data_IF_458317220968
#
_entry.id   IF_458317220968
#
_cell.length_a   1.000
_cell.length_b   1.000
_cell.length_c   1.000
_cell.angle_alpha   90.00
_cell.angle_beta   90.00
_cell.angle_gamma   90.00
#
_symmetry.space_group_name_H-M   'P 1'
#
loop_
_entity.id
_entity.type
_entity.pdbx_description
1 polymer ?
#
# COMPACT_ATOMS: atom_id res chain seq x y z
N UNK A 1 6.70 -17.23 -22.97
CA UNK A 1 8.20 -17.55 -22.38
C UNK A 1 8.51 -16.72 -21.28
N UNK A 2 9.49 -17.04 -20.57
CA UNK A 2 9.58 -17.27 -18.79
C UNK A 2 10.13 -16.34 -18.44
N UNK A 3 9.61 -15.49 -17.29
CA UNK A 3 9.75 -14.25 -16.94
C UNK A 3 11.21 -14.50 -15.92
N UNK A 4 12.17 -13.66 -16.24
CA UNK A 4 13.35 -13.75 -16.02
C UNK A 4 13.67 -12.68 -14.20
N UNK A 5 11.96 -12.29 -13.95
CA UNK A 5 12.12 -11.66 -12.39
C UNK A 5 12.17 -12.42 -11.32
N UNK A 6 12.22 -13.42 -11.38
CA UNK A 6 12.21 -14.55 -10.28
C UNK A 6 13.51 -14.17 -9.63
N UNK A 7 14.83 -13.30 -9.76
CA UNK A 7 16.27 -13.76 -9.52
C UNK A 7 16.28 -12.83 -8.44
N UNK A 8 15.77 -11.77 -8.70
CA UNK A 8 15.79 -10.70 -7.43
C UNK A 8 14.65 -10.76 -6.48
N UNK A 9 13.84 -11.07 -6.62
CA UNK A 9 12.37 -11.68 -5.40
C UNK A 9 13.17 -12.62 -4.63
N UNK A 10 13.94 -14.16 -5.34
CA UNK A 10 14.47 -14.96 -4.79
C UNK A 10 15.58 -14.69 -3.94
N UNK A 11 16.68 -13.57 -4.09
CA UNK A 11 17.50 -13.68 -2.95
C UNK A 11 16.84 -12.75 -1.59
N UNK A 12 15.82 -11.94 -1.98
CA UNK A 12 15.31 -11.10 -0.71
C UNK A 12 14.50 -12.08 0.15
N UNK A 13 13.77 -13.33 -0.83
CA UNK A 13 12.59 -14.22 0.17
C UNK A 13 13.34 -15.55 0.82
N UNK A 14 14.71 -15.10 0.36
CA UNK A 14 15.46 -16.16 1.61
C UNK A 14 16.34 -15.07 2.96
N UNK A 15 16.79 -13.88 2.32
CA UNK A 15 16.26 -13.04 3.85
C UNK A 15 15.22 -12.89 4.64
N UNK A 16 13.86 -13.48 4.52
CA UNK A 16 13.15 -13.26 5.33
C UNK A 16 12.48 -14.84 5.63
N UNK A 17 13.41 -16.20 4.94
CA UNK A 17 12.99 -17.87 5.08
C UNK A 17 12.85 -17.92 6.30
N UNK A 18 13.14 -17.58 7.69
CA UNK A 18 13.41 -17.87 8.99
C UNK A 18 11.81 -17.89 9.11
N UNK A 19 11.29 -16.58 9.75
CA UNK A 19 9.95 -16.36 9.85
C UNK A 19 8.47 -16.97 9.45
N UNK A 20 9.02 -16.98 8.05
CA UNK A 20 7.85 -18.09 7.31
C UNK A 20 8.01 -19.10 7.25
N UNK A 21 8.80 -19.81 7.31
CA UNK A 21 9.00 -21.44 7.69
C UNK A 21 8.09 -21.97 8.37
N UNK A 22 7.29 -23.16 7.02
CA UNK A 22 5.95 -23.77 7.62
C UNK A 22 4.63 -22.73 8.26
N UNK A 23 4.64 -21.77 8.06
CA UNK A 23 4.02 -20.56 8.26
C UNK A 23 2.59 -20.51 7.56
N UNK A 24 1.26 -19.80 7.53
CA UNK A 24 0.14 -19.77 7.06
C UNK A 24 0.30 -18.43 6.93
N UNK A 25 0.12 -17.49 5.36
CA UNK A 25 0.04 -16.08 5.65
C UNK A 25 -1.20 -15.90 5.13
N UNK A 26 -2.27 -15.36 5.63
CA UNK A 26 -3.68 -14.64 4.93
C UNK A 26 -3.84 -13.35 4.66
N UNK A 27 -4.42 -13.64 2.86
CA UNK A 27 -4.04 -12.12 2.28
C UNK A 27 -5.14 -11.24 2.26
N UNK A 28 -6.17 -10.48 2.66
CA UNK A 28 -7.33 -10.18 2.42
C UNK A 28 -7.36 -9.15 1.31
N UNK A 29 -8.25 -9.26 0.78
CA UNK A 29 -8.24 -8.49 -1.16
C UNK A 29 -7.11 -9.14 -2.01
N UNK A 30 -7.07 -10.44 -1.49
CA UNK A 30 -5.75 -10.90 -2.60
C UNK A 30 -5.89 -11.30 -3.88
N UNK A 31 -7.43 -10.80 -4.42
CA UNK A 31 -7.12 -10.68 -5.84
C UNK A 31 -6.98 -9.36 -6.46
N UNK A 32 -6.75 -8.58 -5.49
CA UNK A 32 -6.34 -6.98 -6.41
C UNK A 32 -5.21 -6.96 -6.37
N UNK A 33 -4.76 -5.84 -7.64
CA UNK A 33 -3.16 -5.58 -7.90
C UNK A 33 -2.11 -5.76 -6.77
N UNK A 34 -2.68 -5.49 -5.43
CA UNK A 34 -1.55 -5.61 -4.21
C UNK A 34 -1.59 -6.98 -3.52
N UNK A 35 -2.77 -7.72 -3.65
CA UNK A 35 -2.52 -9.70 -3.27
C UNK A 35 -1.77 -10.04 -4.17
N UNK A 36 -1.82 -9.57 -5.17
CA UNK A 36 -1.36 -10.63 -6.33
C UNK A 36 0.47 -10.15 -6.49
N UNK A 37 0.53 -8.90 -5.97
CA UNK A 37 2.17 -8.71 -5.84
C UNK A 37 2.80 -9.38 -4.84
N UNK A 38 1.89 -9.38 -3.69
CA UNK A 38 2.54 -10.35 -2.56
C UNK A 38 2.16 -11.10 -2.88
N UNK A 39 1.23 -12.17 -3.30
CA UNK A 39 1.20 -13.77 -3.52
C UNK A 39 2.52 -13.98 -4.64
N UNK A 40 2.84 -13.46 -5.39
CA UNK A 40 4.23 -13.51 -6.46
C UNK A 40 5.51 -13.22 -5.35
N UNK A 41 5.36 -12.48 -4.38
CA UNK A 41 6.81 -11.88 -3.16
C UNK A 41 6.53 -13.08 -2.90
N UNK A 42 5.72 -14.19 -2.21
CA UNK A 42 5.78 -15.11 -0.92
C UNK A 42 5.79 -16.21 -1.91
N UNK A 43 5.26 -16.88 -2.84
CA UNK A 43 5.11 -17.82 -3.43
C UNK A 43 6.05 -18.94 -3.27
N UNK A 44 7.39 -18.25 -3.75
CA UNK A 44 8.42 -19.01 -3.54
C UNK A 44 9.34 -19.10 -2.25
N UNK A 45 8.53 -18.52 -1.34
CA UNK A 45 9.09 -18.36 0.06
C UNK A 45 9.00 -19.94 0.66
N UNK A 46 8.94 -20.07 1.76
CA UNK A 46 9.09 -21.10 3.04
C UNK A 46 7.94 -21.26 3.60
N UNK A 47 6.27 -20.05 3.37
CA UNK A 47 5.24 -20.41 3.67
C UNK A 47 4.79 -21.99 3.59
N UNK A 48 4.40 -22.16 4.18
CA UNK A 48 3.52 -23.70 3.93
C UNK A 48 2.01 -23.10 3.38
N UNK A 49 1.36 -22.62 3.51
CA UNK A 49 -0.12 -21.93 3.02
C UNK A 49 -0.06 -20.08 2.56
N UNK A 50 -0.52 -20.25 1.34
CA UNK A 50 -0.88 -18.54 1.36
C UNK A 50 -2.57 -18.86 1.13
N UNK A 51 -3.38 -18.01 2.16
CA UNK A 51 -4.83 -18.13 2.03
C UNK A 51 -5.13 -17.17 1.16
N UNK A 52 -5.84 -17.12 0.07
CA UNK A 52 -6.46 -15.41 -0.90
C UNK A 52 -7.80 -15.37 -0.68
N UNK A 53 -7.96 -14.64 0.66
CA UNK A 53 -9.41 -14.20 0.77
C UNK A 53 -10.47 -12.97 0.32
N UNK A 54 -11.14 -13.22 -0.14
CA UNK A 54 -11.89 -12.30 -1.29
C UNK A 54 -12.98 -12.55 -1.50
N UNK A 55 -13.92 -10.94 -2.04
CA UNK A 55 -15.83 -11.55 -2.67
C UNK A 55 -15.54 -11.87 -3.61
N UNK A 56 -14.54 -11.55 -4.64
CA UNK A 56 -14.87 -11.92 -6.06
C UNK A 56 -14.22 -13.14 -6.58
N UNK A 57 -15.53 -14.04 -6.60
CA UNK A 57 -15.09 -15.70 -7.00
C UNK A 57 -14.71 -15.50 -8.55
N UNK A 58 -15.18 -14.89 -9.14
CA UNK A 58 -14.50 -14.58 -10.72
C UNK A 58 -12.56 -14.72 -10.76
N UNK A 59 -12.26 -13.45 -10.13
CA UNK A 59 -10.56 -13.61 -9.70
C UNK A 59 -10.26 -14.23 -9.23
N UNK A 60 -10.68 -15.31 -8.32
CA UNK A 60 -10.33 -16.37 -7.80
C UNK A 60 -9.95 -17.85 -8.70
N UNK A 61 -11.22 -17.80 -9.35
CA UNK A 61 -10.70 -19.10 -10.46
C UNK A 61 -10.20 -18.74 -11.16
N UNK A 62 -9.62 -17.31 -12.29
CA UNK A 62 -8.55 -16.72 -12.98
C UNK A 62 -7.51 -16.89 -12.22
N UNK A 63 -6.84 -16.48 -10.93
CA UNK A 63 -5.94 -16.85 -10.35
C UNK A 63 -5.26 -18.65 -10.51
N UNK A 64 -6.35 -19.42 -9.80
CA UNK A 64 -6.26 -20.41 -9.66
C UNK A 64 -5.89 -21.24 -10.89
N UNK A 65 -6.39 -20.96 -11.96
CA UNK A 65 -6.10 -21.35 -13.22
C UNK A 65 -4.74 -20.96 -13.94
N UNK A 66 -4.55 -19.88 -13.30
CA UNK A 66 -2.93 -18.59 -13.77
C UNK A 66 -2.16 -19.53 -12.90
N UNK A 67 -2.13 -19.19 -12.12
CA UNK A 67 -0.73 -19.56 -10.72
C UNK A 67 -0.45 -21.68 -10.57
N UNK A 68 -1.99 -22.33 -10.75
CA UNK A 68 -1.52 -23.67 -10.47
C UNK A 68 -1.05 -23.72 -9.31
N UNK A 69 -0.59 -23.31 -7.74
CA UNK A 69 0.20 -24.14 -7.25
C UNK A 69 -0.56 -24.34 -5.82
N UNK A 70 -0.33 -25.37 -5.22
CA UNK A 70 -0.94 -26.26 -4.32
C UNK A 70 -0.73 -25.46 -2.73
N UNK A 71 -0.07 -24.26 -2.91
CA UNK A 71 0.72 -23.57 -1.58
C UNK A 71 -0.90 -22.37 -1.73
N UNK A 72 -1.66 -22.06 -2.78
CA UNK A 72 -2.32 -21.07 -2.58
C UNK A 72 -3.81 -21.44 -2.10
N UNK A 73 -4.48 -21.46 -1.23
CA UNK A 73 -5.74 -22.12 -0.99
C UNK A 73 -6.70 -20.34 -1.01
N UNK A 74 -7.92 -20.57 -1.84
CA UNK A 74 -8.76 -19.47 -1.80
C UNK A 74 -10.25 -19.32 -1.21
N UNK A 75 -10.08 -18.57 -0.37
CA UNK A 75 -11.47 -18.45 0.35
C UNK A 75 -12.02 -17.35 0.00
N UNK A 76 -13.27 -17.81 -0.43
CA UNK A 76 -14.67 -16.61 -0.54
C UNK A 76 -14.93 -16.40 0.33
N UNK A 77 -15.48 -14.74 1.07
CA UNK A 77 -15.95 -14.20 2.26
C UNK A 77 -15.66 -12.65 1.85
N UNK A 78 -16.27 -11.98 2.76
CA UNK A 78 -16.51 -10.71 3.00
C UNK A 78 -16.11 -10.19 4.68
N UNK A 79 -14.65 -9.28 4.34
CA UNK A 79 -14.39 -9.23 5.67
C UNK A 79 -15.90 -8.18 6.67
N UNK A 80 -16.58 -7.45 6.06
CA UNK A 80 -17.30 -7.09 6.69
C UNK A 80 -18.39 -7.73 7.65
N UNK A 81 -18.39 -9.21 7.55
CA UNK A 81 -19.00 -10.27 7.98
C UNK A 81 -17.65 -10.70 8.73
N UNK A 82 -17.87 -10.87 10.05
CA UNK A 82 -17.04 -11.50 11.01
C UNK A 82 -16.88 -13.02 11.11
N UNK A 83 -18.00 -13.63 10.90
CA UNK A 83 -17.98 -15.23 11.09
C UNK A 83 -17.02 -15.62 9.90
N UNK A 84 -16.82 -14.77 8.45
CA UNK A 84 -16.80 -15.20 7.60
C UNK A 84 -15.08 -15.11 8.11
N UNK A 85 -14.39 -13.95 8.23
CA UNK A 85 -13.17 -13.40 8.48
C UNK A 85 -12.51 -14.36 9.34
N UNK A 86 -13.51 -14.38 10.15
CA UNK A 86 -12.98 -15.53 11.58
C UNK A 86 -12.54 -16.81 11.35
N UNK A 87 -13.52 -17.47 10.37
CA UNK A 87 -13.35 -18.63 10.20
C UNK A 87 -12.07 -18.78 8.97
N UNK A 88 -12.00 -17.97 8.03
CA UNK A 88 -11.06 -17.50 6.93
C UNK A 88 -9.32 -17.78 8.22
N UNK A 89 -9.35 -16.87 9.30
CA UNK A 89 -8.63 -17.05 10.52
C UNK A 89 -7.75 -18.20 10.88
N UNK A 90 -8.50 -19.45 11.27
CA UNK A 90 -8.34 -20.50 11.72
C UNK A 90 -7.18 -20.79 11.00
N UNK A 91 -5.93 -20.81 12.27
CA UNK A 91 -4.62 -21.45 11.99
C UNK A 91 -3.66 -20.99 10.99
N UNK A 92 -4.18 -19.39 11.02
CA UNK A 92 -3.23 -18.31 10.48
C UNK A 92 -2.14 -18.16 11.26
N UNK A 93 -0.92 -17.96 10.61
CA UNK A 93 0.04 -16.80 11.78
C UNK A 93 0.32 -15.55 11.25
N UNK A 94 0.33 -15.22 10.26
CA UNK A 94 0.24 -13.61 9.27
C UNK A 94 -0.60 -13.27 8.53
N UNK A 95 -1.21 -12.00 8.95
CA UNK A 95 -2.32 -11.38 7.80
C UNK A 95 -1.62 -10.23 7.57
N UNK A 96 -2.25 -10.19 5.82
CA UNK A 96 -1.67 -8.79 5.26
C UNK A 96 -3.11 -8.59 4.97
N UNK A 97 -3.07 -7.15 5.57
CA UNK A 97 -4.83 -6.50 5.10
C UNK A 97 -4.80 -5.54 4.13
N UNK A 98 -5.38 -6.13 2.94
CA UNK A 98 -5.03 -4.99 1.98
C UNK A 98 -6.86 -4.77 1.30
N UNK A 99 -7.95 -5.45 1.91
CA UNK A 99 -9.30 -5.03 1.49
C UNK A 99 -9.49 -4.11 1.67
N UNK A 100 -9.94 -3.05 0.93
CA UNK A 100 -10.63 -2.02 0.90
C UNK A 100 -11.18 -1.54 -0.17
N UNK A 101 -11.76 -0.04 0.06
CA UNK A 101 -12.37 0.81 -1.02
C UNK A 101 -11.51 1.52 -1.23
N UNK A 102 -10.68 1.88 -1.92
CA UNK A 102 -9.86 2.68 -2.58
C UNK A 102 -9.99 4.42 -3.52
N UNK A 103 -11.24 4.04 -4.12
CA UNK A 103 -11.54 5.24 -5.07
C UNK A 103 -11.76 6.11 -4.69
N UNK A 104 -11.73 7.33 -4.56
CA UNK A 104 -11.53 8.70 -3.49
C UNK A 104 -13.27 9.08 -4.06
N UNK A 105 -13.79 9.04 -5.56
CA UNK A 105 -15.19 9.29 -5.93
C UNK A 105 -16.52 8.55 -5.70
N UNK A 106 -15.77 7.14 -5.45
CA UNK A 106 -17.10 6.16 -4.94
C UNK A 106 -16.86 6.05 -3.24
N UNK A 107 -15.83 6.60 -2.91
CA UNK A 107 -16.30 6.74 -1.44
C UNK A 107 -16.60 7.77 -1.16
N UNK A 108 -16.53 8.86 -1.68
CA UNK A 108 -17.30 10.40 -1.33
C UNK A 108 -18.87 10.28 -2.04
N UNK A 109 -18.92 9.69 -2.84
CA UNK A 109 -20.49 9.18 -3.04
C UNK A 109 -21.44 8.39 -2.11
N UNK A 110 -20.79 7.07 -1.61
CA UNK A 110 -21.18 6.35 -1.12
C UNK A 110 -20.04 6.05 0.50
N UNK A 111 -19.85 6.87 1.59
CA UNK A 111 -18.98 6.88 2.70
C UNK A 111 -19.32 5.99 3.70
N UNK A 112 -20.74 5.15 3.39
CA UNK A 112 -21.09 4.71 4.40
C UNK A 112 -20.10 2.95 4.20
N UNK A 113 -20.36 3.18 2.77
CA UNK A 113 -19.88 1.58 2.25
C UNK A 113 -17.96 2.15 2.72
N UNK A 114 -17.48 3.00 2.50
CA UNK A 114 -16.00 3.15 2.85
C UNK A 114 -15.85 3.19 4.30
N UNK A 115 -17.20 3.12 5.77
CA UNK A 115 -16.69 3.09 6.62
C UNK A 115 -16.86 1.41 7.38
N UNK A 116 -18.04 0.89 6.42
CA UNK A 116 -18.12 -0.47 6.57
C UNK A 116 -17.36 -1.40 6.14
N UNK A 117 -16.31 -1.07 5.18
CA UNK A 117 -15.20 -1.92 4.21
C UNK A 117 -14.06 -1.52 4.83
N UNK A 118 -13.83 0.17 4.79
CA UNK A 118 -12.40 0.48 5.77
C UNK A 118 -12.10 0.23 7.03
N UNK A 119 -13.39 0.45 7.69
CA UNK A 119 -13.07 0.92 9.03
C UNK A 119 -13.70 -0.71 9.96
N UNK A 120 -15.17 -1.01 9.56
CA UNK A 120 -15.62 -2.00 10.23
C UNK A 120 -15.06 -3.37 9.59
N UNK A 121 -14.96 -3.68 8.66
CA UNK A 121 -14.06 -4.47 8.47
C UNK A 121 -12.44 -5.04 8.52
N UNK A 122 -11.85 -3.66 8.74
CA UNK A 122 -10.25 -3.82 9.07
C UNK A 122 -11.00 -4.15 11.00
N UNK A 123 -11.60 -3.36 11.51
CA UNK A 123 -11.93 -4.01 12.96
C UNK A 123 -12.29 -5.70 12.81
N UNK A 124 -13.03 -6.30 11.98
CA UNK A 124 -13.55 -7.34 12.12
C UNK A 124 -11.87 -8.25 11.74
N UNK A 125 -11.48 -8.32 10.83
CA UNK A 125 -9.68 -8.70 10.77
C UNK A 125 -8.90 -8.63 11.84
N UNK A 126 -9.09 -7.14 12.69
CA UNK A 126 -7.92 -7.42 13.36
C UNK A 126 -8.38 -8.51 15.14
N UNK A 127 -9.67 -8.34 14.97
CA UNK A 127 -10.18 -8.87 16.08
C UNK A 127 -10.17 -10.44 15.65
N UNK A 128 -10.46 -11.02 14.50
CA UNK A 128 -10.53 -12.15 14.07
C UNK A 128 -8.71 -12.66 14.14
N UNK A 129 -7.90 -11.98 14.03
CA UNK A 129 -6.60 -12.41 13.87
C UNK A 129 -6.40 -12.47 15.74
N UNK A 130 -6.67 -11.81 16.04
CA UNK A 130 -6.23 -11.33 17.73
C UNK A 130 -7.07 -12.81 18.90
N UNK A 131 -8.46 -13.50 18.06
CA UNK A 131 -9.47 -14.62 18.20
C UNK A 131 -8.35 -15.60 18.34
N UNK A 132 -7.73 -15.45 17.09
CA UNK A 132 -7.15 -16.82 16.69
C UNK A 132 -5.65 -16.56 16.54
N UNK A 133 -4.92 -15.76 17.67
CA UNK A 133 -3.56 -15.72 18.27
C UNK A 133 -2.84 -15.41 16.72
N UNK A 134 -2.69 -14.79 15.43
CA UNK A 134 -2.18 -14.67 14.66
C UNK A 134 -1.20 -13.74 15.32
N UNK A 135 0.26 -14.41 15.25
CA UNK A 135 1.47 -13.73 15.49
C UNK A 135 1.78 -12.11 15.16
N UNK A 136 1.71 -12.45 13.61
CA UNK A 136 1.40 -10.42 13.11
C UNK A 136 0.49 -10.26 12.10
N UNK A 137 0.17 -8.66 11.77
CA UNK A 137 -0.29 -8.06 11.05
C UNK A 137 0.00 -7.09 10.43
N UNK A 138 0.05 -7.09 9.40
CA UNK A 138 0.24 -5.84 8.82
C UNK A 138 -0.98 -5.29 7.97
N UNK A 139 -1.10 -4.16 8.14
CA UNK A 139 -2.27 -3.38 7.61
C UNK A 139 -2.10 -2.71 6.67
N UNK A 140 -2.47 -2.11 5.56
CA UNK A 140 -1.84 -1.77 4.08
C UNK A 140 -2.99 -0.39 4.35
N UNK A 141 -1.87 1.07 4.20
CA UNK A 141 -2.72 2.17 4.87
C UNK A 141 -2.48 3.15 3.64
N UNK A 142 -1.98 4.31 3.46
CA UNK A 142 -1.56 5.09 2.01
C UNK A 142 -1.72 6.66 2.57
N UNK A 143 -0.83 7.66 2.00
CA UNK A 143 -0.56 9.02 2.07
C UNK A 143 -1.85 9.52 2.07
N UNK A 144 -3.01 9.30 1.61
CA UNK A 144 -4.21 9.71 1.92
C UNK A 144 -4.65 9.70 3.20
N UNK A 145 -4.15 8.88 4.09
CA UNK A 145 -4.44 9.18 5.28
C UNK A 145 -4.01 9.87 6.46
N UNK A 146 -2.79 10.76 5.41
CA UNK A 146 -2.38 11.97 6.23
C UNK A 146 -3.05 12.86 6.36
N UNK A 147 -3.23 14.00 6.98
CA UNK A 147 -3.75 15.05 6.43
C UNK A 147 -5.06 14.91 5.66
N UNK A 148 -6.41 14.04 5.87
CA UNK A 148 -7.13 13.58 4.68
C UNK A 148 -8.31 14.63 4.84
N UNK A 149 -9.00 14.69 3.54
CA UNK A 149 -9.81 15.51 3.05
C UNK A 149 -10.57 14.78 2.13
N UNK A 150 -11.06 13.81 2.33
CA UNK A 150 -11.94 12.68 1.26
C UNK A 150 -11.88 11.82 2.39
N UNK A 151 -13.27 11.18 2.42
CA UNK A 151 -13.89 10.00 3.13
C UNK A 151 -13.20 8.48 2.93
N UNK A 152 -12.38 8.59 1.53
CA UNK A 152 -11.71 7.38 1.41
C UNK A 152 -10.34 7.72 2.49
N UNK A 153 -9.42 8.83 2.57
CA UNK A 153 -8.55 9.13 3.35
C UNK A 153 -8.98 8.99 4.67
N UNK A 154 -9.99 9.65 5.11
CA UNK A 154 -10.46 9.72 6.77
C UNK A 154 -10.69 7.89 7.14
N UNK A 155 -11.36 7.37 6.24
CA UNK A 155 -11.64 5.99 6.38
C UNK A 155 -10.63 4.89 6.93
N UNK A 156 -9.14 5.01 6.14
CA UNK A 156 -7.50 4.81 5.91
C UNK A 156 -7.29 5.05 7.19
N UNK A 157 -7.44 6.66 7.71
CA UNK A 157 -6.98 6.85 8.90
C UNK A 157 -7.79 6.47 10.19
N UNK A 158 -8.61 6.32 10.23
CA UNK A 158 -9.09 5.25 11.29
C UNK A 158 -9.11 3.72 11.67
N UNK A 159 -8.76 3.28 10.01
CA UNK A 159 -8.47 1.79 10.06
C UNK A 159 -6.79 1.70 10.85
N UNK A 160 -5.96 2.90 10.66
CA UNK A 160 -4.45 2.78 11.26
C UNK A 160 -4.97 2.97 12.86
N UNK A 161 -5.78 3.62 13.61
CA UNK A 161 -5.96 4.39 14.47
C UNK A 161 -6.32 2.44 15.38
N UNK A 162 -7.49 2.17 14.85
CA UNK A 162 -7.79 1.01 15.25
C UNK A 162 -6.97 -0.21 15.22
N UNK A 163 -5.90 -0.68 14.32
CA UNK A 163 -4.45 -0.88 14.66
C UNK A 163 -3.85 -0.46 15.98
N UNK A 164 -3.30 0.47 15.84
CA UNK A 164 -2.30 1.10 16.79
C UNK A 164 -3.23 0.74 18.17
N UNK A 165 -4.83 0.79 18.41
CA UNK A 165 -5.76 0.23 19.51
C UNK A 165 -5.40 -0.85 19.67
N UNK A 166 -5.32 -2.01 18.50
CA UNK A 166 -5.42 -3.21 18.65
C UNK A 166 -4.35 -3.86 19.14
N UNK A 167 -3.10 -3.47 18.84
CA UNK A 167 -1.95 -3.73 19.37
C UNK A 167 -1.81 -3.16 20.89
N UNK A 168 -2.33 -1.96 21.10
CA UNK A 168 -2.24 -1.75 22.72
C UNK A 168 -2.76 -2.67 23.53
N UNK A 169 -4.14 -3.09 23.25
CA UNK A 169 -4.81 -4.32 23.93
C UNK A 169 -4.23 -5.81 23.70
N UNK A 170 -3.70 -6.00 23.03
CA UNK A 170 -2.83 -7.26 22.84
C UNK A 170 -1.66 -7.08 23.78
N UNK A 171 -0.79 -5.90 23.71
CA UNK A 171 0.20 -5.50 24.75
C UNK A 171 -0.07 -6.11 26.08
N UNK A 172 -1.59 -5.29 26.99
CA UNK A 172 -1.96 -4.81 28.13
C UNK A 172 -2.22 -6.52 28.47
N UNK A 173 -2.96 -7.44 27.29
CA UNK A 173 -2.97 -9.13 27.60
C UNK A 173 -2.28 -9.83 27.85
N UNK A 174 -0.74 -9.00 27.57
CA UNK A 174 0.69 -9.83 27.75
C UNK A 174 0.65 -11.03 26.09
N UNK A 175 0.35 -10.60 25.31
CA UNK A 175 -0.06 -11.45 24.48
C UNK A 175 1.15 -10.98 23.22
N UNK A 176 2.04 -12.25 23.16
CA UNK A 176 3.05 -11.51 21.97
C UNK A 176 2.48 -12.05 20.41
N UNK A 177 2.50 -10.47 20.17
CA UNK A 177 1.87 -10.56 18.74
C UNK A 177 1.84 -8.92 18.19
N UNK A 178 2.29 -9.19 16.92
CA UNK A 178 2.43 -7.82 16.55
C UNK A 178 1.77 -7.37 15.35
N UNK A 179 0.96 -6.17 15.71
CA UNK A 179 0.48 -5.88 14.57
C UNK A 179 0.55 -4.32 13.97
N UNK A 180 0.54 -3.78 12.60
CA UNK A 180 1.86 -2.61 12.01
C UNK A 180 0.80 -2.55 11.30
N UNK A 181 1.23 -0.79 10.64
CA UNK A 181 0.58 -0.30 9.30
C UNK A 181 1.71 -0.48 8.47
N UNK A 182 1.90 -0.17 7.02
CA UNK A 182 2.52 0.18 6.24
C UNK A 182 1.52 1.92 5.36
N UNK A 183 2.43 3.02 5.02
CA UNK A 183 2.22 3.70 4.35
C UNK A 183 2.78 3.78 3.11
N UNK A 184 2.36 4.39 2.18
CA UNK A 184 3.14 4.66 0.61
C UNK A 184 2.58 5.65 -0.21
N UNK A 185 2.55 5.84 -0.99
CA UNK A 185 2.48 7.05 -1.97
C UNK A 185 1.66 6.10 -3.27
N UNK A 186 1.60 6.70 -4.27
CA UNK A 186 0.89 6.54 -5.71
C UNK A 186 1.91 5.25 -5.97
N UNK A 187 1.28 4.05 -6.02
CA UNK A 187 2.11 3.56 -7.07
C UNK A 187 1.88 2.92 -8.60
N UNK A 188 2.80 3.11 -8.73
CA UNK A 188 3.14 3.16 -10.22
C UNK A 188 2.27 1.72 -11.10
N UNK A 189 1.40 2.39 -12.14
CA UNK A 189 0.58 1.31 -13.25
C UNK A 189 -0.35 0.44 -12.15
N UNK A 190 -0.93 1.02 -11.23
CA UNK A 190 -1.81 0.51 -10.66
C UNK A 190 -3.12 0.89 -11.29
N UNK A 191 -4.51 -0.25 -11.15
CA UNK A 191 -5.20 -0.05 -11.85
C UNK A 191 -5.87 1.11 -11.80
N UNK A 192 -6.40 1.96 -12.80
CA UNK A 192 -7.20 3.31 -12.89
C UNK A 192 -6.19 4.43 -12.30
N UNK A 193 -4.82 4.36 -12.56
CA UNK A 193 -3.94 5.59 -12.15
C UNK A 193 -3.63 6.10 -13.43
N UNK A 194 -2.27 7.50 -12.97
CA UNK A 194 -2.47 8.09 -14.33
C UNK A 194 -1.87 7.73 -15.70
N UNK A 195 -0.83 6.93 -15.42
CA UNK A 195 0.14 6.29 -16.18
C UNK A 195 -0.92 4.81 -17.08
N UNK A 196 -1.30 4.05 -16.79
CA UNK A 196 -2.11 3.67 -17.90
C UNK A 196 -3.34 4.51 -18.78
N UNK A 197 -3.66 5.98 -17.58
CA UNK A 197 -4.31 6.70 -18.45
C UNK A 197 -3.56 7.34 -19.81
N UNK A 198 -2.78 8.01 -19.36
CA UNK A 198 -2.02 8.50 -20.33
C UNK A 198 -1.00 7.68 -21.41
N UNK A 199 -1.15 6.46 -21.26
CA UNK A 199 -0.54 5.10 -22.37
C UNK A 199 -1.99 4.63 -22.95
N UNK A 200 -2.91 5.27 -22.67
CA UNK A 200 -4.27 4.58 -23.92
C UNK A 200 -4.70 5.98 -24.27
N UNK A 201 -4.29 7.45 -23.68
CA UNK A 201 -4.50 8.75 -24.55
C UNK A 201 -3.75 8.59 -25.88
N UNK A 202 -2.24 8.40 -25.63
CA UNK A 202 -1.37 8.16 -26.29
C UNK A 202 -1.98 7.19 -27.75
N UNK A 203 -1.57 5.90 -27.15
CA UNK A 203 -2.29 4.54 -28.42
C UNK A 203 -3.69 5.18 -28.58
N UNK A 204 -4.63 6.39 -28.39
CA UNK A 204 -5.62 6.67 -29.25
C UNK A 204 -5.59 7.85 -29.72
N UNK A 205 -4.34 8.68 -29.89
CA UNK A 205 -4.23 9.76 -30.80
C UNK A 205 -4.89 11.10 -30.15
N UNK A 206 -5.42 10.95 -28.93
CA UNK A 206 -6.12 11.94 -27.69
C UNK A 206 -5.14 12.68 -27.01
N UNK A 207 -5.62 13.82 -26.44
CA UNK A 207 -4.70 14.51 -25.61
C UNK A 207 -4.62 14.07 -24.26
N UNK A 208 -3.49 14.46 -24.03
CA UNK A 208 -3.15 14.11 -22.13
C UNK A 208 -3.79 15.09 -21.22
N UNK A 209 -4.77 14.56 -20.91
CA UNK A 209 -5.82 15.91 -19.47
C UNK A 209 -5.04 15.46 -18.47
N UNK A 210 -4.22 16.49 -17.98
CA UNK A 210 -3.76 16.83 -16.97
C UNK A 210 -4.41 17.80 -15.87
N UNK A 211 -4.62 17.56 -14.44
CA UNK A 211 -5.68 18.38 -13.74
C UNK A 211 -4.88 19.98 -13.60
N UNK A 212 -3.32 19.75 -13.30
CA UNK A 212 -2.69 20.67 -12.75
C UNK A 212 -1.04 20.42 -12.80
N UNK A 213 -0.09 20.80 -14.17
CA UNK A 213 0.98 20.79 -14.08
C UNK A 213 2.08 20.62 -13.41
N UNK A 214 1.62 21.18 -12.11
CA UNK A 214 2.65 21.94 -11.02
C UNK A 214 2.40 20.66 -10.00
N UNK A 215 1.36 20.02 -9.51
CA UNK A 215 0.72 18.48 -8.96
C UNK A 215 2.29 17.62 -8.73
N UNK A 216 2.12 17.17 -7.98
CA UNK A 216 3.67 16.35 -7.42
C UNK A 216 2.84 14.67 -6.79
N UNK A 217 3.70 13.95 -7.63
CA UNK A 217 2.83 12.40 -7.02
C UNK A 217 4.13 11.45 -6.91
N UNK A 218 3.89 11.08 -5.25
CA UNK A 218 5.19 9.65 -5.43
C UNK A 218 5.66 8.19 -6.39
N UNK A 219 6.62 8.51 -6.72
CA UNK A 219 6.66 7.08 -7.71
C UNK A 219 7.18 6.26 -6.73
N UNK A 220 6.27 5.33 -6.66
CA UNK A 220 6.96 3.84 -6.44
C UNK A 220 6.25 2.75 -7.33
N UNK A 221 7.22 1.59 -6.81
CA UNK A 221 7.03 0.40 -7.77
C UNK A 221 5.85 -0.48 -6.52
N UNK A 222 5.24 -1.44 -7.69
CA UNK A 222 4.94 -2.58 -6.67
C UNK A 222 6.04 -3.18 -6.11
N UNK A 223 6.57 -3.51 -6.07
CA UNK A 223 7.96 -4.24 -5.66
C UNK A 223 8.30 -3.43 -4.46
N UNK A 224 8.76 -2.33 -4.56
CA UNK A 224 9.03 -1.15 -3.17
C UNK A 224 8.13 -1.35 -2.10
N UNK A 225 6.70 -1.83 -2.39
CA UNK A 225 5.38 -2.24 -1.76
C UNK A 225 5.71 -3.28 -1.08
N UNK A 226 6.11 -3.67 -1.47
CA UNK A 226 6.16 -6.23 -1.22
C UNK A 226 7.48 -5.70 -0.34
N UNK A 227 8.32 -4.88 -0.25
CA UNK A 227 9.76 -4.53 0.52
C UNK A 227 8.96 -4.41 1.65
N UNK A 228 8.36 -3.13 1.83
CA UNK A 228 7.95 -2.41 2.86
C UNK A 228 7.32 -3.34 3.76
N UNK A 229 6.37 -4.37 2.88
CA UNK A 229 5.41 -5.42 3.75
C UNK A 229 6.19 -6.24 4.66
N UNK A 230 7.18 -6.94 3.73
CA UNK A 230 7.82 -7.39 4.60
C UNK A 230 8.96 -7.28 5.56
N UNK A 231 9.43 -6.32 5.54
CA UNK A 231 10.18 -5.42 6.60
C UNK A 231 8.96 -5.16 7.72
N UNK A 232 7.96 -4.33 7.56
CA UNK A 232 7.31 -4.75 8.97
C UNK A 232 6.91 -6.13 9.04
N UNK A 233 6.95 -6.97 8.75
CA UNK A 233 6.69 -8.02 8.98
C UNK A 233 7.80 -8.88 10.20
N UNK A 234 9.12 -8.42 9.97
CA UNK A 234 10.41 -8.82 10.26
C UNK A 234 10.49 -8.02 11.53
N UNK A 235 10.71 -6.73 11.06
CA UNK A 235 11.54 -6.12 12.52
C UNK A 235 9.85 -4.91 12.82
N UNK A 236 8.79 -5.16 12.53
CA UNK A 236 7.91 -4.39 13.49
C UNK A 236 7.59 -4.40 14.73
N UNK A 237 7.19 -3.26 15.17
CA UNK A 237 6.97 -3.88 16.89
C UNK A 237 5.57 -3.19 16.80
N UNK A 238 4.79 -3.66 17.96
CA UNK A 238 3.13 -3.65 17.91
C UNK A 238 2.96 -1.72 17.69
N UNK A 239 2.12 -1.94 16.78
CA UNK A 239 1.49 -0.60 16.67
C UNK A 239 2.45 0.52 15.67
N UNK A 240 3.29 0.18 15.33
CA UNK A 240 4.25 1.16 14.54
C UNK A 240 3.34 1.14 13.17
N UNK A 241 4.01 2.29 12.38
CA UNK A 241 4.14 2.79 10.79
C UNK A 241 4.82 2.55 10.52
N UNK A 242 4.90 1.87 9.45
CA UNK A 242 6.28 1.89 8.32
C UNK A 242 5.61 2.82 7.05
N UNK A 243 6.68 3.76 6.83
CA UNK A 243 6.52 4.72 5.75
C UNK A 243 7.48 4.55 4.56
N UNK A 244 7.32 4.15 3.34
CA UNK A 244 7.97 4.24 2.03
C UNK A 244 9.03 5.23 1.89
N UNK A 245 10.10 5.49 1.81
CA UNK A 245 10.73 6.68 0.96
C UNK A 245 10.46 6.46 -0.26
N UNK A 246 10.16 7.11 -1.33
CA UNK A 246 10.15 7.37 -2.59
C UNK A 246 10.39 8.68 -3.15
N UNK A 247 10.84 8.89 -4.44
CA UNK A 247 11.01 9.73 -5.00
C UNK A 247 9.75 10.18 -5.80
N UNK A 248 9.41 11.42 -5.98
CA UNK A 248 8.61 11.97 -6.68
C UNK A 248 8.45 12.55 -7.75
N UNK A 249 7.67 12.80 -9.18
CA UNK A 249 7.46 13.97 -9.92
C UNK A 249 6.37 14.68 -10.26
N UNK A 250 6.27 15.77 -11.05
CA UNK A 250 5.42 16.74 -11.28
C UNK A 250 4.28 15.92 -12.32
N UNK A 251 3.15 15.97 -12.55
CA UNK A 251 2.45 15.59 -13.59
C UNK A 251 2.81 15.62 -14.69
N UNK A 252 3.34 16.61 -15.09
CA UNK A 252 3.85 17.31 -16.64
C UNK A 252 5.03 16.76 -17.13
N UNK A 253 6.21 16.81 -15.81
CA UNK A 253 7.29 15.56 -16.15
C UNK A 253 6.93 14.39 -16.02
N UNK A 254 5.61 13.79 -15.79
CA UNK A 254 5.16 12.43 -15.87
C UNK A 254 4.87 11.71 -17.46
N UNK A 255 4.07 13.23 -17.92
CA UNK A 255 3.30 13.40 -19.51
C UNK A 255 4.27 13.40 -20.33
N UNK A 256 5.41 14.18 -20.25
CA UNK A 256 6.57 14.62 -20.72
C UNK A 256 7.64 12.95 -20.65
N UNK A 257 7.45 12.31 -20.18
CA UNK A 257 8.45 11.15 -20.00
C UNK A 257 8.00 10.01 -20.81
N UNK A 258 6.47 10.18 -20.68
CA UNK A 258 5.67 8.99 -21.23
C UNK A 258 5.57 9.99 -22.64
N UNK A 259 5.10 10.60 -23.15
CA UNK A 259 5.42 11.07 -24.35
C UNK A 259 6.88 10.77 -25.56
N UNK A 260 7.68 10.83 -24.65
CA UNK A 260 9.26 10.55 -25.22
C UNK A 260 9.42 9.22 -25.11
N UNK A 261 8.72 8.74 -24.58
CA UNK A 261 9.10 6.79 -24.21
C UNK A 261 8.17 6.47 -25.69
N UNK A 262 7.25 6.89 -25.82
CA UNK A 262 6.22 6.20 -26.71
C UNK A 262 6.55 6.97 -28.75
N UNK A 263 7.44 8.27 -28.30
CA UNK A 263 7.60 8.95 -29.28
C UNK A 263 6.48 9.55 -30.05
N UNK A 264 5.40 10.07 -29.06
CA UNK A 264 4.17 10.70 -29.52
C UNK A 264 4.32 12.05 -29.57
N UNK A 265 3.18 12.68 -29.99
CA UNK A 265 3.54 14.06 -30.46
C UNK A 265 1.86 14.86 -29.86
N UNK A 266 1.27 13.64 -29.03
CA UNK A 266 -0.17 14.20 -28.55
C UNK A 266 0.21 15.89 -27.25
N UNK A 267 -0.95 16.51 -27.68
CA UNK A 267 -1.01 17.92 -27.09
C UNK A 267 -1.48 17.45 -25.13
N UNK A 268 -0.85 18.27 -24.30
CA UNK A 268 -1.36 17.88 -23.13
C UNK A 268 -2.27 19.37 -22.90
N UNK A 269 -3.32 18.94 -21.83
CA UNK A 269 -4.12 20.09 -22.16
C UNK A 269 -4.78 19.69 -20.49
N UNK A 270 -5.00 20.77 -20.02
CA UNK A 270 -5.15 20.79 -18.78
C UNK A 270 -6.62 21.09 -19.02
N UNK A 271 -7.11 20.48 -17.79
CA UNK A 271 -8.41 20.14 -17.63
C UNK A 271 -9.45 20.69 -16.01
N UNK A 272 -7.67 21.69 -15.17
CA UNK A 272 -8.31 21.78 -13.99
C UNK A 272 -8.18 20.80 -12.54
N UNK A 273 -8.27 21.51 -11.45
CA UNK A 273 -8.19 20.37 -10.36
C UNK A 273 -10.03 20.00 -10.18
N UNK A 274 -9.80 18.62 -9.62
CA UNK A 274 -11.01 17.97 -9.51
C UNK A 274 -11.09 18.03 -7.96
N UNK A 275 -12.30 18.13 -7.26
CA UNK A 275 -12.99 18.12 -6.03
C UNK A 275 -11.95 17.45 -5.29
N UNK A 276 -11.71 17.66 -3.88
CA UNK A 276 -10.86 16.54 -2.80
C UNK A 276 -9.58 15.99 -3.46
N UNK A 277 -9.01 16.89 -4.46
CA UNK A 277 -7.55 16.16 -4.97
C UNK A 277 -6.34 17.17 -4.24
N UNK A 278 -5.86 16.84 -4.21
CA UNK A 278 -4.22 17.67 -3.45
C UNK A 278 -3.13 18.08 -4.24
N UNK A 279 -2.61 18.97 -4.25
CA UNK A 279 -1.24 19.57 -4.86
C UNK A 279 -0.19 18.39 -4.62
N UNK A 280 -0.27 18.46 -3.29
CA UNK A 280 0.82 17.32 -3.02
C UNK A 280 0.66 16.28 -2.00
N UNK A 281 1.34 15.35 -2.22
CA UNK A 281 0.58 13.78 -0.83
C UNK A 281 1.62 13.63 0.27
N UNK A 282 1.04 13.90 1.53
CA UNK A 282 1.95 13.77 2.44
C UNK A 282 2.11 12.23 3.19
N UNK A 283 3.24 11.95 3.43
CA UNK A 283 3.22 10.56 3.78
C UNK A 283 3.29 10.70 5.63
N UNK A 284 4.47 11.62 6.11
CA UNK A 284 4.26 11.92 7.58
C UNK A 284 3.94 12.80 7.62
N UNK A 285 3.04 13.20 9.18
CA UNK A 285 2.92 14.55 9.19
C UNK A 285 3.75 15.33 10.18
N UNK A 286 4.01 16.86 10.39
CA UNK A 286 4.82 17.12 11.52
C UNK A 286 5.40 16.35 12.68
N UNK A 287 3.54 16.42 13.12
CA UNK A 287 4.24 15.61 14.61
C UNK A 287 4.37 14.02 14.45
N UNK A 288 4.54 13.51 13.30
CA UNK A 288 4.85 11.98 13.18
C UNK A 288 6.21 11.97 13.05
N UNK A 289 6.76 13.39 11.96
CA UNK A 289 8.12 13.51 11.74
C UNK A 289 9.11 13.68 13.36
N UNK A 290 8.18 14.25 14.38
CA UNK A 290 8.76 14.48 15.31
C UNK A 290 9.28 13.91 16.04
N UNK A 291 9.28 12.30 16.08
CA UNK A 291 9.16 10.60 16.52
C UNK A 291 9.53 9.88 15.59
N UNK A 292 9.75 10.37 14.65
CA UNK A 292 9.92 9.41 13.18
C UNK A 292 11.58 8.49 13.19
N UNK A 293 11.73 7.47 12.82
CA UNK A 293 12.88 6.88 13.00
C UNK A 293 13.38 6.74 11.44
N UNK A 294 14.69 7.42 11.36
CA UNK A 294 14.91 7.57 9.70
C UNK A 294 15.98 5.88 9.50
N UNK A 295 15.51 5.18 8.87
CA UNK A 295 16.24 3.74 8.49
C UNK A 295 16.14 3.62 7.04
N UNK A 296 16.66 4.76 7.09
CA UNK A 296 17.04 4.90 5.62
C UNK A 296 16.46 4.67 4.01
N UNK A 297 15.70 3.75 3.88
CA UNK A 297 14.96 3.43 2.71
C UNK A 297 13.33 3.56 3.35
N UNK A 298 13.07 3.49 4.83
CA UNK A 298 12.03 3.98 5.03
C UNK A 298 11.75 4.92 6.32
N UNK A 299 10.63 5.32 6.75
CA UNK A 299 10.83 6.07 8.18
C UNK A 299 9.83 4.77 8.88
N UNK A 300 10.18 4.37 10.55
CA UNK A 300 9.40 3.94 11.24
C UNK A 300 8.56 5.41 12.09
N UNK A 301 7.36 5.43 12.28
CA UNK A 301 6.12 5.75 13.01
C UNK A 301 6.25 4.77 14.39
N UNK A 302 7.03 5.21 15.67
CA UNK A 302 6.35 4.50 16.87
C UNK A 302 5.17 5.07 17.32
N UNK A 303 4.48 4.22 17.51
CA UNK A 303 3.41 3.86 18.46
C UNK A 303 3.59 5.23 19.83
N UNK A 304 2.09 5.62 20.01
CA UNK A 304 1.95 6.22 20.98
C UNK A 304 1.21 5.33 22.72
N UNK A 305 1.53 4.91 23.42
CA UNK A 305 1.05 3.61 24.39
C UNK A 305 1.33 4.39 25.59
N UNK A 306 1.12 5.81 25.51
CA UNK A 306 0.62 6.46 26.70
C UNK A 306 -0.80 6.23 27.25
N UNK A 307 -1.06 6.26 28.18
CA UNK A 307 -2.42 6.13 29.16
C UNK A 307 -2.95 7.84 29.11
N UNK A 308 -4.65 7.03 29.27
CA UNK A 308 -5.68 8.27 29.46
C UNK A 308 -4.84 9.50 30.31
N UNK A 309 -3.87 9.16 30.96
CA UNK A 309 -3.51 9.95 31.90
C UNK A 309 -1.87 11.28 31.32
N UNK A 310 -2.70 12.31 30.64
CA UNK A 310 -1.54 12.94 29.88
C UNK A 310 -1.11 13.78 30.76
N UNK A 311 -1.26 14.00 32.28
CA UNK A 311 -0.54 15.23 33.13
C UNK A 311 1.20 13.94 33.56
N UNK A 312 0.83 13.16 33.20
CA UNK A 312 2.08 12.29 33.80
C UNK A 312 3.25 13.01 32.13
N UNK A 313 3.16 12.89 31.38
CA UNK A 313 3.81 12.79 30.11
C UNK A 313 4.22 14.49 29.46
N UNK A 314 3.65 15.10 30.03
CA UNK A 314 4.18 16.94 29.72
C UNK A 314 5.94 16.76 30.01
N UNK A 315 6.62 16.67 28.88
CA UNK A 315 7.33 17.53 28.73
C UNK A 315 7.24 19.03 28.72
N UNK A 316 8.07 19.62 29.53
CA UNK A 316 8.72 21.10 29.84
C UNK A 316 9.81 21.27 29.12
N UNK A 317 10.09 21.43 27.96
CA UNK A 317 11.25 22.58 27.38
C UNK A 317 11.75 21.50 26.15
N UNK A 318 10.87 21.48 24.71
CA UNK A 318 11.86 20.83 23.78
C UNK A 318 12.07 22.09 22.78
N UNK A 319 13.31 22.16 22.27
CA UNK A 319 13.73 23.29 21.80
C UNK A 319 12.97 22.89 20.55
N UNK A 320 12.15 23.77 19.89
CA UNK A 320 11.88 23.78 18.39
C UNK A 320 12.48 24.03 17.73
N UNK A 321 13.03 22.55 17.22
CA UNK A 321 13.02 22.54 15.95
C UNK A 321 12.27 22.61 14.70
N UNK A 322 12.42 23.73 13.59
CA UNK A 322 11.47 23.18 12.70
C UNK A 322 11.34 22.53 12.13
N UNK A 323 10.75 21.52 12.29
CA UNK A 323 10.14 19.74 11.86
C UNK A 323 9.17 20.49 10.46
N UNK A 324 9.40 19.58 9.52
CA UNK A 324 8.89 19.43 8.38
C UNK A 324 8.30 18.37 8.64
N UNK A 325 7.01 18.12 7.61
CA UNK A 325 6.61 17.05 7.13
C UNK A 325 6.88 16.57 5.82
N UNK A 326 7.26 15.00 5.56
CA UNK A 326 7.18 13.98 4.74
C UNK A 326 5.87 13.97 3.47
N UNK A 327 6.83 15.06 2.53
CA UNK A 327 5.65 14.67 1.23
C UNK A 327 6.34 15.22 -0.24
N UNK A 328 5.67 14.51 -1.10
CA UNK A 328 6.09 14.89 -2.85
C UNK A 328 6.45 16.14 -3.04
N UNK A 329 6.47 16.99 -2.34
CA UNK A 329 7.09 18.37 -2.87
C UNK A 329 8.61 18.72 -1.71
N UNK A 330 8.78 17.91 -0.83
CA UNK A 330 10.22 17.96 -0.58
C UNK A 330 10.96 16.74 -0.58
N UNK A 331 10.22 16.02 -0.84
CA UNK A 331 11.14 14.57 -1.73
C UNK A 331 12.12 14.97 -2.95
N UNK A 332 13.19 13.42 -2.80
CA UNK A 332 13.38 13.43 -4.52
C UNK A 332 12.96 14.23 -5.40
N UNK A 333 12.97 14.91 -6.61
CA UNK A 333 12.23 15.16 -7.57
C UNK A 333 13.35 14.32 -8.99
N UNK A 334 12.45 13.40 -9.67
CA UNK A 334 12.68 13.04 -10.27
C UNK A 334 13.05 13.73 -11.99
N UNK A 335 13.79 14.00 -12.51
CA UNK A 335 13.69 14.83 -14.50
C UNK A 335 13.28 13.67 -15.35
N UNK A 336 12.73 14.47 -16.33
CA UNK A 336 12.12 13.39 -17.58
C UNK A 336 12.73 12.28 -17.66
N UNK A 337 14.53 12.42 -17.64
CA UNK A 337 15.37 11.30 -18.30
C UNK A 337 15.26 10.47 -17.16
N UNK A 338 15.24 10.86 -15.67
CA UNK A 338 15.40 9.52 -14.29
C UNK A 338 14.07 8.48 -14.45
N UNK A 339 12.69 10.06 -14.51
CA UNK A 339 11.69 8.98 -14.60
C UNK A 339 11.50 7.83 -15.88
N UNK A 340 11.79 8.24 -17.00
CA UNK A 340 11.93 7.50 -18.20
C UNK A 340 12.69 6.09 -17.62
N UNK A 341 13.95 6.11 -17.20
CA UNK A 341 14.38 4.96 -16.84
C UNK A 341 13.64 4.03 -15.99
N UNK A 342 12.94 4.89 -14.49
CA UNK A 342 12.30 4.09 -13.47
C UNK A 342 10.60 3.53 -14.54
N UNK A 343 10.36 4.14 -15.06
CA UNK A 343 9.37 3.49 -16.19
C UNK A 343 9.66 2.19 -16.95
N UNK A 344 10.87 2.07 -17.58
CA UNK A 344 11.38 1.41 -18.23
C UNK A 344 11.75 0.03 -17.38
N UNK A 345 11.59 0.13 -16.18
CA UNK A 345 11.75 -0.99 -15.28
C UNK A 345 10.75 -1.26 -15.02
N UNK A 346 9.26 -0.92 -15.25
CA UNK A 346 7.75 -1.66 -14.98
C UNK A 346 7.38 -2.31 -16.28
N UNK A 347 7.33 -3.59 -16.07
CA UNK A 347 6.37 -4.77 -17.08
C UNK A 347 5.44 -4.19 -17.78
N UNK A 348 4.24 -3.81 -16.99
CA UNK A 348 3.23 -2.78 -17.63
C UNK A 348 3.87 -1.72 -18.98
N UNK A 349 4.81 -1.00 -18.57
CA UNK A 349 5.55 -0.30 -19.67
C UNK A 349 5.67 -1.09 -20.60
N UNK A 350 6.96 -1.59 -20.48
CA UNK A 350 7.78 -2.38 -21.37
C UNK A 350 6.76 -2.87 -22.42
N UNK A 351 5.65 -4.08 -22.10
CA UNK A 351 4.43 -4.30 -22.81
C UNK A 351 3.91 -3.51 -23.44
N UNK A 352 3.48 -2.31 -23.17
CA UNK A 352 2.53 -1.47 -23.99
C UNK A 352 3.69 -0.52 -24.86
N UNK A 353 5.04 -0.53 -24.35
CA UNK A 353 5.49 0.21 -25.55
C UNK A 353 6.23 -1.03 -26.65
N UNK A 354 6.07 -2.63 -26.35
CA UNK A 354 6.45 -3.69 -27.46
C UNK A 354 5.01 -3.22 -28.21
N UNK A 355 4.11 -3.00 -27.85
CA UNK A 355 2.95 -3.47 -28.55
C UNK A 355 2.63 -2.08 -29.46
N UNK A 356 3.11 -0.52 -28.92
CA UNK A 356 2.65 0.30 -29.59
C UNK A 356 3.80 0.62 -31.22
N UNK A 357 4.46 -0.37 -30.72
CA UNK A 357 5.54 -0.21 -31.93
C UNK A 357 5.22 -1.22 -32.98
N UNK A 358 4.54 -2.08 -33.10
CA UNK A 358 4.20 -3.16 -34.29
C UNK A 358 2.84 -2.38 -34.61
#
# INVERSE_FOLDING_TARGET
>A
MGFNEGNMVNEKSKEFSDIFEGKTLLITGGTGSFGNAMINGFLNSTLKEIRVFSRDEKKQEDMRIAYKNDKLNFVIGDIRNFDDINQAMMGVDFVFHAAALKQVPSCEFYPMQAVQTNIVGAENVLEAAARNNVARVVVLSTDKAVYPINAMGISKAMMEKLAVSKARDLRVKKIDAVYTSTRYGNVMCSRGSIIPLFISQIKEGKPLTITNPSMTRFMMSLEDSVDLVLYAFKDGNPGDIFVQKSPAATIEVLAQALKELFDADNEIVIIGERHAEKMYETLCSKEEMAKAEDLGRFYRIPADFRDLNYTKYVQTGGNSVEIEEYNSHNTERLTVEELKQLLLTLDYVKEELANYKK
#
